data_IF_692701162680
#
_entry.id   IF_692701162680
#
_cell.length_a   1.000
_cell.length_b   1.000
_cell.length_c   1.000
_cell.angle_alpha   90.00
_cell.angle_beta   90.00
_cell.angle_gamma   90.00
#
_symmetry.space_group_name_H-M   'P 1'
#
loop_
_entity.id
_entity.type
_entity.pdbx_description
1 polymer ?
#
# COMPACT_ATOMS: atom_id res chain seq x y z
N UNK A 1 13.96 17.55 16.12
CA UNK A 1 12.49 17.02 16.46
C UNK A 1 11.54 18.14 15.37
N UNK A 2 10.04 17.37 15.67
CA UNK A 2 9.18 17.44 14.72
C UNK A 2 8.21 18.59 15.01
N UNK A 3 8.54 20.19 14.06
CA UNK A 3 8.15 21.27 14.05
C UNK A 3 6.27 21.17 14.53
N UNK A 4 5.78 20.44 13.83
CA UNK A 4 4.34 20.21 13.71
C UNK A 4 3.68 19.61 15.32
N UNK A 5 4.71 18.89 15.84
CA UNK A 5 4.40 18.44 17.01
C UNK A 5 4.86 19.32 18.74
N UNK A 6 5.20 20.42 18.20
CA UNK A 6 5.51 21.70 19.15
C UNK A 6 4.70 22.58 18.71
N UNK A 7 3.09 22.47 18.08
CA UNK A 7 2.37 23.37 18.01
C UNK A 7 1.57 23.20 19.31
N UNK A 8 0.71 24.09 19.75
CA UNK A 8 -0.68 23.95 20.68
C UNK A 8 -1.65 23.14 19.51
N UNK A 9 -2.32 22.51 20.45
CA UNK A 9 -3.83 22.01 20.23
C UNK A 9 -4.56 23.06 18.86
N UNK A 10 -4.38 24.29 19.60
CA UNK A 10 -5.32 25.49 18.76
C UNK A 10 -4.62 25.60 17.62
N UNK A 11 -3.10 25.97 17.40
CA UNK A 11 -2.56 25.98 16.35
C UNK A 11 -2.46 24.76 15.40
N UNK A 12 -2.21 23.79 15.61
CA UNK A 12 -2.52 22.49 15.09
C UNK A 12 -3.43 22.68 14.20
N UNK A 13 -4.55 22.46 14.82
CA UNK A 13 -6.46 22.66 14.46
C UNK A 13 -6.14 23.81 13.18
N UNK A 14 -5.99 25.00 13.83
CA UNK A 14 -6.32 25.92 13.00
C UNK A 14 -5.24 25.88 11.39
N UNK A 15 -3.81 25.39 11.69
CA UNK A 15 -3.13 24.69 10.41
C UNK A 15 -3.76 23.77 9.45
N UNK A 16 -4.76 22.82 10.24
CA UNK A 16 -5.16 21.56 9.56
C UNK A 16 -6.39 22.40 8.86
N UNK A 17 -6.93 22.84 9.27
CA UNK A 17 -8.43 23.61 8.46
C UNK A 17 -7.81 24.68 7.25
N UNK A 18 -6.70 25.29 7.74
CA UNK A 18 -6.25 26.58 6.74
C UNK A 18 -5.56 25.53 5.53
N UNK A 19 -4.88 24.11 6.08
CA UNK A 19 -4.67 23.65 4.63
C UNK A 19 -5.70 23.23 3.84
N UNK A 20 -6.72 22.41 4.74
CA UNK A 20 -7.50 21.92 4.18
C UNK A 20 -8.74 22.58 3.27
N UNK A 21 -8.83 23.55 3.60
CA UNK A 21 -9.66 24.76 2.71
C UNK A 21 -8.49 25.49 1.86
N UNK A 22 -7.34 24.98 1.41
CA UNK A 22 -6.30 25.47 0.66
C UNK A 22 -6.10 23.74 -0.47
N UNK A 23 -6.65 22.86 0.04
CA UNK A 23 -6.19 21.74 -1.08
C UNK A 23 -7.51 21.32 -1.28
N UNK A 24 -8.64 21.94 -0.96
CA UNK A 24 -10.26 21.60 -1.17
C UNK A 24 -11.11 20.16 -0.61
N UNK A 25 -9.72 20.00 0.64
CA UNK A 25 -10.04 18.12 1.33
C UNK A 25 -10.37 18.42 2.49
N UNK A 26 -11.24 17.39 3.27
CA UNK A 26 -12.08 17.28 4.32
C UNK A 26 -10.48 17.58 5.46
N UNK A 27 -10.70 18.23 6.23
CA UNK A 27 -10.06 18.47 7.62
C UNK A 27 -9.54 17.05 7.95
N UNK A 28 -10.37 16.22 8.27
CA UNK A 28 -9.72 14.71 8.60
C UNK A 28 -8.83 14.01 8.16
N UNK A 29 -8.64 14.46 6.52
CA UNK A 29 -7.58 14.34 5.50
C UNK A 29 -5.96 13.96 5.84
N UNK A 30 -6.08 15.71 6.20
CA UNK A 30 -5.36 16.38 6.31
C UNK A 30 -4.42 16.13 7.93
N UNK A 31 -5.42 16.03 9.05
CA UNK A 31 -5.10 15.37 10.36
C UNK A 31 -4.38 13.90 10.19
N UNK A 32 -5.09 13.08 9.22
CA UNK A 32 -4.72 11.66 9.28
C UNK A 32 -3.14 11.54 8.20
N UNK A 33 -3.36 12.53 7.50
CA UNK A 33 -1.89 12.59 6.95
C UNK A 33 -0.79 13.44 7.78
N UNK A 34 -0.71 13.98 8.37
CA UNK A 34 -0.24 14.91 9.28
C UNK A 34 0.49 13.69 10.31
N UNK A 35 -0.51 12.86 10.81
CA UNK A 35 -0.07 11.59 11.51
C UNK A 35 0.60 10.48 11.09
N UNK A 36 0.19 9.83 10.15
CA UNK A 36 0.59 8.89 9.06
C UNK A 36 2.44 9.51 8.57
N UNK A 37 2.54 10.77 8.50
CA UNK A 37 3.60 11.12 8.42
C UNK A 37 4.75 11.05 9.98
N UNK A 38 4.11 11.22 10.80
CA UNK A 38 4.86 11.56 11.66
C UNK A 38 5.36 9.95 12.18
N UNK A 39 4.16 9.23 12.14
CA UNK A 39 4.72 7.22 12.76
C UNK A 39 5.37 7.12 11.57
N UNK A 40 5.40 6.94 10.10
CA UNK A 40 6.30 6.73 8.85
C UNK A 40 7.85 7.73 9.43
N UNK A 41 7.91 9.14 9.98
CA UNK A 41 9.25 9.18 10.11
C UNK A 41 9.72 8.26 11.48
N UNK A 42 9.00 8.62 12.53
CA UNK A 42 9.79 7.55 13.46
C UNK A 42 9.67 6.18 13.60
N UNK A 43 8.91 5.54 12.38
CA UNK A 43 9.06 4.04 11.68
C UNK A 43 10.49 4.02 11.24
N UNK A 44 10.91 4.71 10.26
CA UNK A 44 12.00 4.93 9.74
C UNK A 44 13.33 5.31 10.43
N UNK A 45 13.36 6.35 10.97
CA UNK A 45 14.71 6.79 11.39
C UNK A 45 14.81 6.35 13.16
N UNK A 46 13.75 6.30 14.26
CA UNK A 46 14.19 5.89 15.35
C UNK A 46 13.84 4.33 15.74
N UNK A 47 12.45 4.29 14.78
CA UNK A 47 12.39 2.58 16.10
C UNK A 47 13.14 1.72 15.80
N UNK A 48 13.34 1.22 16.55
CA UNK A 48 14.31 -0.52 16.96
C UNK A 48 14.16 -1.25 16.21
N UNK A 49 13.07 -1.40 15.03
CA UNK A 49 13.43 -2.18 13.81
C UNK A 49 13.54 -1.68 12.62
N UNK A 50 13.68 -0.27 12.56
CA UNK A 50 13.75 1.01 11.31
C UNK A 50 14.76 0.04 9.93
N UNK A 51 15.87 -0.56 9.81
CA UNK A 51 16.57 -1.32 9.25
C UNK A 51 15.93 -3.04 8.70
N UNK A 52 14.72 -2.91 8.88
CA UNK A 52 14.08 -4.65 8.90
C UNK A 52 12.99 -3.86 8.29
N UNK A 53 11.94 -2.79 8.12
CA UNK A 53 11.18 -2.45 7.71
C UNK A 53 11.11 -1.68 6.13
N UNK A 54 10.44 -1.91 5.10
CA UNK A 54 10.05 -1.03 3.95
C UNK A 54 8.60 -0.76 3.59
N UNK A 55 8.55 0.18 3.59
CA UNK A 55 6.80 1.12 3.18
C UNK A 55 6.68 0.58 1.49
N UNK A 56 5.62 0.08 1.14
CA UNK A 56 5.14 0.13 0.21
C UNK A 56 3.22 0.27 -0.39
N UNK A 57 2.73 -0.38 -0.88
CA UNK A 57 1.33 -0.67 -1.66
C UNK A 57 0.75 0.90 -2.28
N UNK A 58 -0.46 0.90 -1.52
CA UNK A 58 -1.20 2.29 -1.81
C UNK A 58 -0.60 3.70 -1.42
N UNK A 59 -0.41 3.48 -0.24
CA UNK A 59 -0.06 4.62 0.53
C UNK A 59 1.33 5.39 0.22
N UNK A 60 1.96 4.11 -0.23
CA UNK A 60 3.59 4.99 -0.89
C UNK A 60 3.65 5.05 -2.04
N UNK A 61 2.47 4.88 -3.18
CA UNK A 61 2.11 5.18 -4.67
C UNK A 61 1.61 7.02 -4.46
N UNK A 62 1.29 7.01 -3.73
CA UNK A 62 0.34 8.72 -3.11
C UNK A 62 1.53 9.53 -2.49
N UNK A 63 2.00 8.97 -1.13
CA UNK A 63 3.12 9.60 -0.40
C UNK A 63 4.50 9.68 -0.90
N UNK A 64 4.93 8.72 -1.84
CA UNK A 64 6.33 8.93 -1.98
C UNK A 64 6.06 9.10 -3.70
N UNK A 65 5.58 8.59 -3.99
CA UNK A 65 5.59 9.05 -5.60
C UNK A 65 4.48 10.11 -6.15
N UNK A 66 3.47 10.28 -5.62
CA UNK A 66 2.21 11.25 -5.95
C UNK A 66 1.70 10.18 -7.30
N UNK A 67 1.61 9.17 -7.75
CA UNK A 67 0.96 8.51 -8.36
C UNK A 67 -0.10 8.02 -8.59
N UNK A 68 -0.70 8.16 -7.10
CA UNK A 68 -2.69 8.42 -7.32
C UNK A 68 -3.16 8.99 -6.52
N UNK A 69 -4.07 9.75 -6.90
CA UNK A 69 -5.52 10.44 -6.16
C UNK A 69 -6.55 9.99 -5.42
N UNK A 70 -6.02 9.34 -4.56
CA UNK A 70 -7.31 8.94 -3.71
C UNK A 70 -6.47 8.45 -2.10
N UNK A 71 -7.26 8.40 -1.17
CA UNK A 71 -6.93 8.61 0.41
C UNK A 71 -6.57 6.98 0.19
N UNK A 72 -5.27 6.50 1.60
CA UNK A 72 -5.41 5.30 1.62
C UNK A 72 -5.46 5.26 2.94
N UNK A 73 -6.44 4.49 3.62
CA UNK A 73 -6.99 3.95 5.10
C UNK A 73 -5.45 3.00 5.84
N UNK A 74 -4.93 2.33 5.17
CA UNK A 74 -4.23 1.90 5.64
C UNK A 74 -2.37 2.47 5.12
N UNK A 75 -1.96 2.17 6.20
CA UNK A 75 -0.06 2.03 5.65
C UNK A 75 0.47 0.83 5.78
N UNK A 76 0.56 0.46 4.21
CA UNK A 76 1.16 -1.38 4.13
C UNK A 76 2.60 -1.49 4.59
N UNK A 77 3.62 -2.44 5.36
CA UNK A 77 4.92 -2.36 5.92
C UNK A 77 5.05 -4.10 5.60
N UNK A 78 6.25 -3.90 4.65
CA UNK A 78 7.05 -5.09 4.59
C UNK A 78 8.27 -5.47 5.40
N UNK A 79 8.11 -6.65 6.27
CA UNK A 79 8.86 -6.95 7.61
C UNK A 79 9.68 -7.69 7.40
N UNK A 80 11.14 -7.76 7.30
CA UNK A 80 11.98 -8.59 7.33
C UNK A 80 11.92 -10.01 8.19
N UNK A 81 11.23 -11.14 7.66
CA UNK A 81 11.57 -12.36 8.31
C UNK A 81 12.42 -12.86 9.24
N UNK A 82 14.00 -12.20 8.93
CA UNK A 82 15.03 -12.37 9.86
C UNK A 82 14.75 -11.82 10.94
N UNK A 83 13.88 -11.31 11.14
CA UNK A 83 13.45 -10.53 12.58
C UNK A 83 12.77 -11.72 13.51
N UNK A 84 12.03 -12.63 12.98
CA UNK A 84 11.52 -13.79 13.32
C UNK A 84 12.19 -14.88 13.60
N UNK A 85 13.48 -14.95 13.52
CA UNK A 85 14.63 -15.78 13.69
C UNK A 85 14.32 -16.53 12.04
N UNK A 86 14.08 -16.67 11.37
CA UNK A 86 14.07 -16.96 10.07
C UNK A 86 15.64 -16.89 9.03
N UNK A 87 16.12 -18.08 8.80
CA UNK A 87 17.39 -17.37 7.89
C UNK A 87 17.43 -16.58 6.11
N UNK A 88 17.94 -15.91 6.40
CA UNK A 88 17.76 -15.05 4.57
C UNK A 88 16.76 -15.64 3.87
N UNK A 89 17.83 -17.24 3.06
CA UNK A 89 17.16 -17.93 1.90
C UNK A 89 15.96 -18.89 2.40
N UNK A 90 15.62 -18.82 3.38
CA UNK A 90 14.17 -19.83 3.99
C UNK A 90 12.96 -20.08 3.81
N UNK A 91 12.44 -18.44 3.22
CA UNK A 91 11.53 -18.33 2.45
C UNK A 91 11.33 -19.10 1.20
N UNK A 92 12.59 -19.39 0.92
CA UNK A 92 12.72 -19.55 -0.97
C UNK A 92 13.28 -21.17 -0.69
N UNK A 93 13.46 -21.96 0.32
CA UNK A 93 13.73 -23.49 0.31
C UNK A 93 12.85 -23.95 -0.20
N UNK A 94 13.14 -24.97 -1.34
CA UNK A 94 12.14 -26.26 -2.51
C UNK A 94 11.39 -26.91 -1.47
N UNK A 95 10.17 -26.70 -1.61
CA UNK A 95 9.10 -27.36 -0.82
C UNK A 95 8.31 -27.82 -2.01
N UNK A 96 7.27 -28.67 -1.39
CA UNK A 96 6.06 -29.39 -2.02
C UNK A 96 5.31 -28.53 -1.81
N UNK A 97 3.85 -28.03 -2.44
CA UNK A 97 3.12 -27.37 -2.39
C UNK A 97 2.52 -27.09 -1.35
N UNK A 98 1.97 -28.38 -0.77
CA UNK A 98 1.33 -28.32 0.41
C UNK A 98 2.53 -27.95 2.01
N UNK A 99 3.72 -27.76 1.92
CA UNK A 99 4.67 -27.78 2.80
C UNK A 99 4.98 -26.19 2.53
N UNK A 100 4.98 -25.71 1.55
CA UNK A 100 4.50 -24.08 1.13
C UNK A 100 3.98 -23.31 1.44
N UNK A 101 2.58 -23.74 1.51
CA UNK A 101 1.77 -23.64 1.99
C UNK A 101 1.37 -23.70 3.61
N UNK A 102 1.34 -24.45 4.02
CA UNK A 102 2.12 -24.52 5.90
C UNK A 102 2.97 -23.40 6.35
N UNK A 103 4.01 -23.51 5.52
CA UNK A 103 5.30 -22.41 5.65
C UNK A 103 4.92 -20.95 5.74
N UNK A 104 3.97 -20.74 4.19
CA UNK A 104 3.65 -18.97 4.69
C UNK A 104 2.13 -19.17 5.73
N UNK A 105 1.75 -20.40 6.08
CA UNK A 105 0.78 -19.87 7.32
C UNK A 105 1.19 -19.70 8.51
N UNK A 106 2.38 -20.44 8.84
CA UNK A 106 2.82 -20.48 10.36
C UNK A 106 3.83 -19.23 10.25
N UNK A 107 4.77 -18.44 9.07
CA UNK A 107 5.65 -17.57 9.30
C UNK A 107 4.70 -16.25 9.26
N UNK A 108 3.12 -16.24 8.79
CA UNK A 108 2.25 -15.30 9.29
C UNK A 108 1.85 -15.43 10.72
N UNK A 109 1.56 -16.46 10.95
CA UNK A 109 1.28 -16.67 12.89
C UNK A 109 2.70 -16.47 13.63
N UNK A 110 4.05 -16.52 13.54
CA UNK A 110 4.44 -15.86 14.00
C UNK A 110 4.80 -14.21 13.73
N UNK A 111 4.76 -13.72 12.53
CA UNK A 111 4.30 -12.04 12.72
C UNK A 111 3.70 -11.77 13.35
N UNK A 112 2.11 -11.82 13.67
CA UNK A 112 1.47 -12.00 14.28
C UNK A 112 1.30 -11.98 15.96
N UNK A 113 2.50 -13.19 16.26
CA UNK A 113 3.24 -13.59 17.62
C UNK A 113 3.81 -11.79 18.15
N UNK A 114 5.06 -12.07 16.85
CA UNK A 114 6.27 -10.92 16.94
C UNK A 114 5.19 -9.33 17.07
N UNK A 115 3.94 -9.01 16.36
CA UNK A 115 3.85 -7.88 16.18
C UNK A 115 3.32 -7.49 17.67
N UNK A 116 2.56 -8.44 18.51
CA UNK A 116 1.56 -8.14 19.40
C UNK A 116 2.79 -8.32 20.53
N UNK A 117 3.88 -9.17 20.91
CA UNK A 117 4.57 -9.64 21.98
C UNK A 117 5.97 -8.55 22.10
N UNK A 118 6.17 -7.93 20.91
CA UNK A 118 7.16 -7.55 20.45
C UNK A 118 7.28 -6.06 19.83
N UNK A 119 7.16 -5.85 18.55
CA UNK A 119 6.41 -4.45 18.18
C UNK A 119 5.77 -3.85 18.85
N UNK A 120 4.59 -4.32 19.06
CA UNK A 120 3.86 -3.21 19.64
C UNK A 120 3.99 -2.83 20.73
N UNK A 121 4.64 -2.95 21.77
CA UNK A 121 4.91 -3.22 23.25
C UNK A 121 6.25 -1.88 22.92
N UNK A 122 7.18 -2.03 22.09
CA UNK A 122 7.85 -0.76 21.84
C UNK A 122 7.11 0.34 21.14
N UNK A 123 6.30 0.19 20.45
CA UNK A 123 5.80 1.35 19.36
C UNK A 123 4.72 2.31 21.14
N UNK A 124 4.25 1.40 21.54
CA UNK A 124 3.37 1.90 23.41
C UNK A 124 4.35 2.71 23.84
N UNK A 125 5.75 2.16 24.53
CA UNK A 125 6.52 2.75 25.05
C UNK A 125 7.24 4.02 24.63
N UNK A 126 7.37 3.75 23.21
CA UNK A 126 7.93 5.26 22.74
C UNK A 126 7.09 6.22 22.50
N UNK A 127 5.80 5.85 22.15
CA UNK A 127 4.60 7.17 21.41
C UNK A 127 4.21 7.94 23.21
N UNK A 128 4.04 6.68 23.93
CA UNK A 128 3.96 7.25 25.15
C UNK A 128 4.91 8.51 26.19
N UNK A 129 6.60 8.54 24.93
CA UNK A 129 7.42 9.60 25.68
C UNK A 129 6.89 10.57 24.21
N UNK A 130 6.90 10.40 23.18
CA UNK A 130 6.88 11.26 22.05
C UNK A 130 5.50 12.00 22.42
N UNK A 131 4.57 11.51 22.68
CA UNK A 131 2.93 12.43 22.61
C UNK A 131 2.93 12.48 24.35
N UNK A 132 3.80 13.03 25.19
CA UNK A 132 3.40 12.74 26.49
C UNK A 132 2.19 13.91 26.51
N UNK A 133 1.21 13.87 27.39
CA UNK A 133 0.05 14.05 27.60
C UNK A 133 -0.77 14.05 26.59
N UNK A 134 -0.98 13.83 26.06
CA UNK A 134 -1.86 13.28 24.64
C UNK A 134 -2.61 12.03 24.86
N UNK A 135 -4.30 11.82 24.90
CA UNK A 135 -5.01 10.70 24.55
C UNK A 135 -4.42 10.24 23.12
N UNK A 136 -3.72 8.64 23.61
CA UNK A 136 -3.52 7.52 22.85
C UNK A 136 -3.54 6.70 22.42
N UNK A 137 -3.96 5.35 21.50
CA UNK A 137 -4.00 4.06 22.00
C UNK A 137 -3.09 3.78 20.47
N UNK A 138 -2.42 2.67 20.97
CA UNK A 138 -1.47 1.66 19.97
C UNK A 138 -2.60 0.42 20.52
N UNK A 139 -2.72 -0.09 19.25
CA UNK A 139 -3.85 -2.01 19.86
C UNK A 139 -3.44 -2.85 18.25
N UNK A 140 -3.65 -4.18 18.60
CA UNK A 140 -3.35 -5.15 16.67
C UNK A 140 -5.83 -5.22 16.95
N UNK A 141 -5.62 -4.80 15.53
CA UNK A 141 -6.93 -5.31 14.72
C UNK A 141 -7.51 -6.62 15.00
N UNK A 142 -8.62 -6.68 15.87
CA UNK A 142 -9.22 -7.88 16.20
C UNK A 142 -9.59 -8.73 14.71
N UNK A 143 -9.88 -7.95 13.60
CA UNK A 143 -10.32 -8.67 12.89
C UNK A 143 -8.98 -9.29 11.61
N UNK A 144 -7.92 -8.41 12.23
CA UNK A 144 -6.49 -8.65 11.91
C UNK A 144 -5.03 -8.65 12.19
N UNK A 145 -4.90 -9.70 13.14
CA UNK A 145 -3.14 -9.92 13.62
C UNK A 145 -2.38 -9.44 13.43
N UNK A 146 -2.28 -9.03 11.73
CA UNK A 146 -1.09 -8.72 11.27
C UNK A 146 -1.05 -7.04 11.02
N UNK A 147 -2.02 -6.39 11.61
CA UNK A 147 -2.66 -4.85 11.25
C UNK A 147 -2.40 -4.22 12.74
N UNK A 148 -1.48 -3.43 13.31
CA UNK A 148 -1.69 -2.09 14.03
C UNK A 148 -2.50 -1.07 14.45
N UNK A 149 -3.60 -0.91 14.74
CA UNK A 149 -3.86 0.21 14.76
C UNK A 149 -3.28 1.26 15.83
N UNK A 150 -3.34 2.79 15.26
CA UNK A 150 -2.84 3.76 15.67
C UNK A 150 -4.01 4.84 15.67
N UNK A 151 -4.55 5.06 17.34
CA UNK A 151 -5.88 5.52 17.68
C UNK A 151 -4.93 6.92 17.78
N UNK A 152 -5.05 7.80 17.03
CA UNK A 152 -3.92 8.51 17.28
C UNK A 152 -4.59 10.02 18.30
N UNK A 153 -4.17 11.04 18.61
CA UNK A 153 -4.83 12.41 19.28
C UNK A 153 -5.50 13.45 18.04
N UNK A 154 -6.95 13.51 18.43
CA UNK A 154 -7.82 14.58 17.38
C UNK A 154 -7.79 15.41 18.20
N UNK A 155 -7.61 16.02 17.11
CA UNK A 155 -7.76 18.33 17.50
C UNK A 155 -9.60 18.72 16.87
N UNK A 156 -9.86 18.15 16.62
CA UNK A 156 -11.61 18.68 15.67
C UNK A 156 -12.31 17.58 16.51
N UNK A 157 -13.65 18.46 16.68
CA UNK A 157 -14.99 17.06 16.97
C UNK A 157 -15.47 16.55 15.17
N UNK A 158 -15.38 15.12 15.18
CA UNK A 158 -15.84 14.67 14.35
C UNK A 158 -17.05 15.30 13.30
N UNK A 159 -16.96 15.64 12.27
CA UNK A 159 -17.06 15.99 11.12
C UNK A 159 -18.30 14.84 10.64
N UNK A 160 -18.41 13.66 11.00
CA UNK A 160 -19.58 12.95 10.38
C UNK A 160 -19.06 12.07 9.16
N UNK A 161 -17.68 12.50 8.67
CA UNK A 161 -17.34 11.56 8.05
C UNK A 161 -16.86 10.16 7.74
N UNK A 162 -17.42 9.91 6.99
CA UNK A 162 -17.07 8.49 6.13
C UNK A 162 -15.31 7.72 6.29
N UNK A 163 -14.49 8.62 6.71
CA UNK A 163 -13.07 8.24 7.09
C UNK A 163 -12.63 7.68 8.62
N UNK A 164 -12.03 6.54 8.27
CA UNK A 164 -11.76 5.90 9.45
C UNK A 164 -10.78 7.12 10.55
N UNK A 165 -10.54 7.54 11.77
CA UNK A 165 -10.03 8.46 12.40
C UNK A 165 -9.11 7.67 12.86
N UNK A 166 -8.49 6.58 12.26
CA UNK A 166 -7.35 5.08 13.22
C UNK A 166 -6.24 5.51 12.04
N UNK A 167 -4.87 5.26 11.73
CA UNK A 167 -3.80 4.80 11.58
C UNK A 167 -4.06 3.39 11.44
N UNK A 168 -3.69 2.48 10.04
CA UNK A 168 -3.82 0.99 10.22
C UNK A 168 -2.60 0.80 9.84
N UNK A 169 -1.54 -0.07 10.25
CA UNK A 169 -0.11 -0.22 9.71
C UNK A 169 -0.10 -1.81 9.77
N UNK A 170 -0.69 -2.19 8.24
CA UNK A 170 -0.53 -3.51 7.89
C UNK A 170 0.80 -4.29 7.64
N UNK A 171 0.91 -5.03 8.33
CA UNK A 171 2.92 -5.23 8.75
C UNK A 171 2.66 -7.11 8.41
N UNK A 172 3.37 -6.95 7.43
CA UNK A 172 3.96 -8.77 6.91
C UNK A 172 5.22 -9.04 6.24
N UNK A 173 5.24 -10.03 6.90
CA UNK A 173 6.67 -10.81 6.23
C UNK A 173 6.85 -11.42 4.89
N UNK A 174 5.61 -11.67 4.47
CA UNK A 174 5.66 -12.21 3.19
C UNK A 174 5.68 -11.11 2.02
N UNK A 175 6.68 -10.30 2.02
CA UNK A 175 6.97 -9.36 0.65
C UNK A 175 8.37 -9.70 0.20
N UNK A 176 7.96 -9.45 -1.00
CA UNK A 176 9.61 -9.60 -2.03
C UNK A 176 9.58 -7.61 -2.21
N UNK A 177 10.27 -7.06 -1.47
CA UNK A 177 10.01 -5.79 -1.22
C UNK A 177 12.11 -4.83 -2.24
N UNK A 178 11.78 -5.41 -3.30
CA UNK A 178 13.64 -4.96 -4.07
C UNK A 178 13.01 -4.66 -5.67
N UNK A 179 13.16 -3.44 -6.19
CA UNK A 179 13.91 -2.50 -5.79
C UNK A 179 13.50 -1.92 -4.54
N UNK A 180 14.32 -1.60 -3.59
CA UNK A 180 13.91 -0.29 -2.73
C UNK A 180 14.33 0.88 -2.52
N UNK A 181 13.99 2.24 -2.61
CA UNK A 181 14.59 3.45 -2.55
C UNK A 181 14.77 3.92 -1.21
N UNK A 182 15.61 5.04 -0.85
CA UNK A 182 15.15 6.31 -0.14
C UNK A 182 14.06 7.25 -0.93
N UNK A 183 13.50 8.03 -0.08
CA UNK A 183 12.90 8.80 -0.90
C UNK A 183 12.82 10.02 0.81
N UNK A 184 12.30 11.13 0.27
CA UNK A 184 11.52 12.27 1.08
C UNK A 184 10.56 12.49 1.42
N UNK A 185 9.28 12.42 2.05
CA UNK A 185 7.83 12.52 1.92
C UNK A 185 7.74 13.82 3.55
N UNK A 186 5.97 14.55 2.40
CA UNK A 186 6.16 15.65 3.27
C UNK A 186 4.46 15.55 3.61
N UNK A 187 3.98 16.11 4.84
CA UNK A 187 2.80 16.03 5.62
C UNK A 187 2.08 17.14 4.02
N UNK A 188 0.85 17.30 3.38
CA UNK A 188 -0.17 18.28 3.28
C UNK A 188 0.34 19.49 4.24
N UNK A 189 0.46 19.65 5.47
CA UNK A 189 1.09 20.83 6.00
C UNK A 189 1.77 21.29 5.51
N UNK A 190 3.04 21.05 5.32
CA UNK A 190 4.37 21.14 4.72
C UNK A 190 4.39 21.47 3.22
N UNK A 191 3.80 20.69 2.72
CA UNK A 191 3.20 21.30 1.34
C UNK A 191 2.73 22.78 1.00
N UNK A 192 1.87 22.85 2.17
CA UNK A 192 1.60 24.16 1.35
C UNK A 192 1.87 25.26 2.00
N UNK A 193 2.62 24.75 3.11
CA UNK A 193 3.38 26.02 4.16
C UNK A 193 5.29 25.37 3.88
N UNK A 194 5.65 25.50 2.65
CA UNK A 194 7.07 24.86 2.87
C UNK A 194 8.17 25.84 3.16
N UNK A 195 7.83 27.24 3.42
CA UNK A 195 8.85 28.28 4.01
C UNK A 195 8.75 27.74 5.88
N UNK A 196 7.61 27.39 6.07
CA UNK A 196 7.35 27.37 7.58
C UNK A 196 7.91 26.09 8.47
N UNK A 197 7.44 24.85 7.53
CA UNK A 197 7.77 23.47 7.93
C UNK A 197 8.42 22.91 7.05
N UNK A 198 9.51 22.26 7.28
CA UNK A 198 10.49 21.48 6.99
C UNK A 198 10.90 20.27 7.62
N UNK A 199 10.11 19.36 8.14
CA UNK A 199 10.27 18.08 8.89
C UNK A 199 11.11 16.93 8.16
N UNK A 200 11.37 17.26 6.94
CA UNK A 200 12.80 16.34 6.73
C UNK A 200 12.51 14.36 6.73
N UNK A 201 11.16 14.01 6.40
CA UNK A 201 10.90 13.22 6.76
C UNK A 201 11.52 11.97 5.44
N UNK A 202 12.46 10.99 5.93
CA UNK A 202 12.88 9.71 5.21
C UNK A 202 12.21 8.74 5.05
N UNK A 203 11.91 8.06 4.53
CA UNK A 203 11.29 6.55 4.19
C UNK A 203 11.99 5.35 2.66
N UNK A 204 12.16 4.14 3.43
CA UNK A 204 12.35 3.49 2.66
C UNK A 204 11.17 3.14 1.52
N UNK A 205 11.00 2.68 0.33
CA UNK A 205 10.01 2.39 -0.21
C UNK A 205 10.18 1.47 -1.03
N UNK A 206 9.11 0.96 -1.44
CA UNK A 206 8.98 -0.23 -2.56
C UNK A 206 9.25 0.64 -4.17
N UNK A 207 10.12 0.13 -5.59
CA UNK A 207 9.82 0.76 -6.27
C UNK A 207 8.23 0.90 -6.87
N UNK A 208 7.76 1.94 -7.72
CA UNK A 208 6.75 2.08 -8.10
C UNK A 208 5.87 0.89 -9.47
N UNK A 209 7.39 0.95 -9.99
CA UNK A 209 7.00 -0.31 -10.78
C UNK A 209 6.54 -1.57 -10.95
N UNK A 210 7.38 -1.99 -9.60
CA UNK A 210 7.49 -3.16 -9.09
C UNK A 210 5.84 -3.48 -8.07
N UNK A 211 5.94 -2.14 -7.70
CA UNK A 211 4.04 -1.83 -7.12
C UNK A 211 3.05 -2.09 -8.00
N UNK A 212 3.38 -1.50 -9.05
CA UNK A 212 2.74 -1.89 -10.44
C UNK A 212 2.49 -2.92 -10.85
N UNK A 213 3.60 -3.71 -11.09
CA UNK A 213 2.90 -5.71 -11.49
C UNK A 213 2.16 -6.08 -10.30
N UNK A 214 3.22 -5.83 -9.24
CA UNK A 214 1.82 -6.27 -7.76
C UNK A 214 0.90 -6.26 -8.11
N UNK A 215 0.15 -5.03 -8.33
CA UNK A 215 -1.44 -4.61 -9.09
C UNK A 215 -1.90 -5.49 -10.00
N UNK A 216 -1.17 -5.73 -11.42
CA UNK A 216 -1.41 -6.04 -12.50
C UNK A 216 -1.47 -7.75 -12.20
N UNK A 217 -1.37 -8.30 -10.94
CA UNK A 217 -1.52 -9.60 -10.91
C UNK A 217 -2.16 -9.75 -9.94
N UNK A 218 -2.72 -9.18 -9.14
CA UNK A 218 -3.83 -8.74 -8.23
C UNK A 218 -5.16 -8.35 -9.36
N UNK A 219 -5.22 -7.57 -9.97
CA UNK A 219 -6.14 -7.44 -11.51
C UNK A 219 -6.02 -9.03 -12.24
N UNK A 220 -5.33 -9.44 -12.40
CA UNK A 220 -4.98 -10.68 -13.26
C UNK A 220 -5.43 -11.92 -12.95
N UNK A 221 -5.94 -11.83 -11.32
CA UNK A 221 -6.09 -12.97 -10.46
C UNK A 221 -7.47 -13.19 -10.35
N UNK A 222 -7.86 -11.56 -9.79
CA UNK A 222 -9.65 -11.35 -10.00
C UNK A 222 -10.29 -11.40 -11.35
N UNK A 223 -9.81 -11.31 -12.32
CA UNK A 223 -10.49 -11.50 -13.61
C UNK A 223 -10.32 -12.43 -14.02
N UNK A 224 -9.32 -13.51 -13.56
CA UNK A 224 -9.66 -15.28 -13.79
C UNK A 224 -10.25 -15.56 -12.52
N UNK A 225 -11.75 -15.14 -11.63
CA UNK A 225 -12.22 -15.58 -10.66
C UNK A 225 -13.52 -16.79 -11.02
N UNK A 226 -13.47 -17.46 -10.68
CA UNK A 226 -14.73 -18.28 -10.78
C UNK A 226 -15.68 -18.61 -9.51
N UNK A 227 -15.27 -18.14 -8.71
CA UNK A 227 -16.13 -18.58 -7.53
C UNK A 227 -17.15 -17.70 -7.35
N UNK A 228 -17.47 -16.62 -8.16
CA UNK A 228 -18.56 -15.24 -7.22
C UNK A 228 -17.83 -14.86 -6.80
N UNK A 229 -17.01 -15.36 -5.72
CA UNK A 229 -16.73 -14.42 -4.48
C UNK A 229 -15.80 -13.61 -4.92
N UNK A 230 -16.10 -12.51 -5.09
CA UNK A 230 -15.27 -11.27 -5.36
C UNK A 230 -15.09 -10.12 -4.16
N UNK A 231 -13.86 -9.94 -3.40
CA UNK A 231 -13.26 -8.85 -2.52
C UNK A 231 -13.94 -7.92 -2.62
N UNK A 232 -14.44 -7.17 -1.50
CA UNK A 232 -14.39 -6.23 -1.40
C UNK A 232 -13.48 -4.74 -1.29
N UNK A 233 -13.58 -3.43 -1.33
CA UNK A 233 -12.75 -2.30 -1.70
C UNK A 233 -11.50 -3.31 -2.50
N UNK A 234 -11.47 -3.65 -3.53
CA UNK A 234 -10.64 -3.79 -4.16
C UNK A 234 -10.72 -3.12 -5.56
N UNK A 235 -11.81 -2.50 -5.84
CA UNK A 235 -11.95 -1.41 -6.65
C UNK A 235 -10.55 -0.87 -6.95
N UNK A 236 -10.44 0.04 -6.00
CA UNK A 236 -9.08 0.61 -5.89
C UNK A 236 -7.97 0.11 -6.71
N UNK A 237 -7.80 -0.91 -6.48
CA UNK A 237 -6.46 -1.41 -7.49
C UNK A 237 -6.92 -1.08 -8.90
N UNK A 238 -7.91 -0.89 -9.62
CA UNK A 238 -8.32 -0.76 -10.87
C UNK A 238 -7.95 0.75 -11.16
N UNK A 239 -8.44 1.44 -9.97
CA UNK A 239 -8.20 3.43 -10.49
C UNK A 239 -6.85 2.98 -9.58
N UNK A 240 -5.75 2.83 -9.05
CA UNK A 240 -4.14 3.00 -8.96
C UNK A 240 -3.74 2.65 -10.22
N UNK A 241 -4.14 1.46 -10.63
CA UNK A 241 -3.53 1.00 -11.92
C UNK A 241 -3.88 1.97 -12.81
N UNK A 242 -5.23 2.31 -13.24
CA UNK A 242 -5.53 3.40 -14.19
C UNK A 242 -4.83 4.49 -14.01
N UNK A 243 -4.68 5.05 -12.74
CA UNK A 243 -3.82 6.31 -12.69
C UNK A 243 -2.43 5.96 -13.16
N UNK A 244 -1.60 5.05 -13.04
CA UNK A 244 -0.30 4.78 -13.15
C UNK A 244 -0.13 4.71 -14.57
N UNK A 245 -0.75 3.75 -15.30
CA UNK A 245 -1.12 3.99 -16.55
C UNK A 245 -0.56 5.36 -17.31
N UNK A 246 -1.26 5.99 -16.46
CA UNK A 246 -0.99 7.64 -17.22
C UNK A 246 0.37 8.34 -17.30
N UNK A 247 0.97 7.09 -16.58
CA UNK A 247 2.18 8.18 -16.12
C UNK A 247 3.74 7.02 -16.77
N UNK A 248 4.57 8.13 -16.91
CA UNK A 248 5.98 7.23 -17.64
C UNK A 248 5.94 5.67 -16.89
N UNK A 249 5.25 4.97 -16.14
CA UNK A 249 5.36 3.54 -15.42
C UNK A 249 4.37 2.81 -16.53
N UNK A 250 3.77 3.17 -17.47
CA UNK A 250 2.84 2.08 -18.64
C UNK A 250 4.67 2.02 -19.53
N UNK A 251 5.21 2.89 -20.29
CA UNK A 251 6.18 2.80 -20.94
C UNK A 251 7.45 1.25 -20.39
N UNK A 252 8.39 2.34 -19.19
CA UNK A 252 8.36 1.38 -18.48
C UNK A 252 8.32 0.05 -17.76
N UNK A 253 7.05 -0.24 -17.60
CA UNK A 253 6.12 -1.65 -17.87
C UNK A 253 6.07 -2.62 -18.87
N UNK A 254 6.25 -1.80 -20.51
CA UNK A 254 6.01 -2.35 -21.16
C UNK A 254 7.31 -3.01 -21.48
N UNK A 255 8.79 -2.29 -21.20
CA UNK A 255 10.06 -2.95 -21.34
C UNK A 255 10.49 -3.54 -20.24
N UNK A 256 10.47 -3.49 -19.16
CA UNK A 256 11.35 -4.01 -17.97
C UNK A 256 10.37 -5.88 -17.46
N UNK A 257 10.16 -6.31 -18.53
CA UNK A 257 9.58 -7.25 -18.06
C UNK A 257 10.17 -8.92 -17.60
N UNK A 258 11.77 -8.60 -16.83
CA UNK A 258 12.47 -8.70 -16.05
C UNK A 258 11.49 -8.36 -14.39
N UNK A 259 11.13 -7.30 -14.61
CA UNK A 259 10.28 -7.41 -13.08
C UNK A 259 8.99 -7.78 -13.04
N UNK A 260 8.21 -7.86 -13.86
CA UNK A 260 7.09 -8.84 -14.19
C UNK A 260 7.59 -10.31 -13.56
N UNK A 261 8.35 -10.90 -14.42
CA UNK A 261 8.73 -12.23 -13.95
C UNK A 261 9.29 -12.27 -12.45
N UNK A 262 9.94 -11.41 -12.06
CA UNK A 262 9.89 -11.92 -10.37
C UNK A 262 8.79 -11.79 -9.66
N UNK A 263 7.89 -10.44 -9.73
CA UNK A 263 6.73 -10.74 -8.94
C UNK A 263 5.95 -11.80 -8.89
N UNK A 264 6.21 -12.40 -10.36
CA UNK A 264 5.23 -13.52 -10.96
C UNK A 264 5.65 -15.03 -9.73
N UNK A 265 6.73 -14.31 -9.85
CA UNK A 265 7.70 -15.83 -9.48
C UNK A 265 7.67 -15.85 -7.70
N UNK A 266 7.37 -14.62 -7.28
CA UNK A 266 7.26 -14.70 -5.94
C UNK A 266 5.54 -14.92 -5.56
N UNK A 267 4.72 -14.15 -6.34
CA UNK A 267 3.12 -14.53 -5.96
C UNK A 267 2.82 -15.85 -6.06
N UNK A 268 3.43 -16.79 -7.18
CA UNK A 268 3.53 -18.20 -7.49
C UNK A 268 3.86 -18.98 -6.12
N UNK A 269 5.03 -18.68 -5.57
CA UNK A 269 5.56 -19.47 -4.39
C UNK A 269 4.82 -18.77 -2.92
N UNK A 270 4.21 -17.49 -2.81
CA UNK A 270 3.83 -17.24 -1.32
C UNK A 270 2.57 -17.26 -1.24
N UNK A 271 1.72 -17.27 -2.45
CA UNK A 271 0.53 -16.27 -2.95
C UNK A 271 -0.39 -16.88 -3.73
N UNK A 272 -0.02 -18.53 -3.56
CA UNK A 272 -0.85 -19.66 -4.67
C UNK A 272 -2.62 -20.03 -4.54
N UNK A 273 -2.97 -19.49 -5.88
CA UNK A 273 -4.40 -19.30 -6.14
C UNK A 273 -4.77 -20.25 -7.19
N UNK A 274 -5.23 -20.92 -7.16
CA UNK A 274 -5.84 -21.69 -8.55
C UNK A 274 -6.35 -21.43 -9.58
N UNK A 275 -7.26 -20.22 -9.11
CA UNK A 275 -7.66 -19.34 -10.39
C UNK A 275 -6.73 -18.39 -11.20
N UNK A 276 -5.42 -18.11 -10.41
CA UNK A 276 -4.66 -16.74 -10.62
C UNK A 276 -3.87 -17.00 -11.88
N UNK A 277 -3.63 -18.18 -12.50
CA UNK A 277 -3.08 -18.44 -13.64
C UNK A 277 -1.94 -17.81 -14.51
N UNK A 278 -1.10 -17.21 -12.86
CA UNK A 278 0.11 -16.29 -12.94
C UNK A 278 1.17 -17.38 -14.22
N UNK A 279 1.29 -18.38 -14.09
CA UNK A 279 2.16 -19.38 -15.57
C UNK A 279 1.41 -18.91 -17.04
N UNK A 280 0.25 -18.18 -16.89
CA UNK A 280 -0.02 -17.81 -18.34
C UNK A 280 0.12 -16.07 -18.52
N UNK A 281 0.44 -15.79 -17.66
CA UNK A 281 0.75 -14.04 -17.75
C UNK A 281 2.42 -14.28 -19.02
N UNK A 282 3.43 -14.74 -18.46
CA UNK A 282 4.39 -15.01 -19.71
C UNK A 282 4.15 -15.50 -20.33
N UNK A 283 3.25 -16.23 -21.17
CA UNK A 283 2.39 -16.32 -22.55
C UNK A 283 2.05 -15.48 -23.44
N UNK A 284 2.12 -14.08 -22.70
CA UNK A 284 0.99 -13.28 -23.35
C UNK A 284 -0.23 -13.36 -23.21
N UNK A 285 -1.11 -13.71 -22.63
CA UNK A 285 -2.40 -13.77 -22.12
C UNK A 285 -2.86 -13.52 -20.28
N UNK A 286 -2.17 -12.25 -20.35
CA UNK A 286 -2.84 -11.63 -19.50
C UNK A 286 -3.87 -10.59 -19.39
N UNK A 287 -4.84 -10.96 -18.27
CA UNK A 287 -6.26 -10.55 -18.49
C UNK A 287 -6.23 -9.83 -16.99
N UNK A 288 -7.06 -8.57 -17.52
CA UNK A 288 -7.21 -7.50 -16.39
C UNK A 288 -8.18 -7.30 -16.58
N UNK A 289 -9.43 -7.44 -17.45
CA UNK A 289 -11.04 -7.10 -17.33
C UNK A 289 -11.35 -7.86 -16.12
N UNK A 290 -12.21 -8.32 -15.32
CA UNK A 290 -12.89 -9.24 -14.66
C UNK A 290 -14.13 -9.25 -15.41
N UNK A 291 -14.81 -10.81 -15.34
CA UNK A 291 -16.23 -11.08 -15.98
C UNK A 291 -17.10 -9.96 -15.64
N UNK A 292 -18.46 -10.14 -16.32
CA UNK A 292 -19.65 -9.24 -15.84
C UNK A 292 -19.93 -8.95 -14.90
N UNK A 293 -20.48 -10.63 -14.28
CA UNK A 293 -20.55 -10.44 -12.61
C UNK A 293 -19.31 -9.43 -12.01
N UNK A 294 -18.04 -9.67 -11.90
CA UNK A 294 -17.40 -9.19 -11.12
C UNK A 294 -16.97 -7.62 -11.49
N UNK A 295 -17.28 -7.27 -12.36
CA UNK A 295 -17.34 -6.03 -13.16
C UNK A 295 -18.49 -5.05 -12.42
N UNK A 296 -19.62 -5.67 -11.88
CA UNK A 296 -20.94 -4.83 -12.07
C UNK A 296 -20.57 -5.10 -9.75
N UNK A 297 -20.11 -6.29 -9.22
CA UNK A 297 -19.24 -5.77 -8.04
C UNK A 297 -18.20 -4.75 -8.08
N UNK A 298 -17.27 -5.06 -8.73
CA UNK A 298 -16.37 -3.57 -8.71
C UNK A 298 -16.71 -2.20 -8.79
N UNK A 299 -18.31 -2.14 -9.58
CA UNK A 299 -18.74 -0.43 -9.87
C UNK A 299 -19.30 -0.07 -8.63
N UNK A 300 -19.86 -1.32 -8.04
CA UNK A 300 -20.86 -1.14 -6.56
C UNK A 300 -19.51 -0.55 -5.55
N UNK A 301 -18.72 -1.18 -5.67
CA UNK A 301 -17.17 -0.73 -4.69
C UNK A 301 -16.39 0.44 -5.25
N UNK A 302 -16.79 0.68 -6.47
CA UNK A 302 -15.82 1.79 -6.80
C UNK A 302 -17.05 2.98 -6.11
N UNK A 303 -17.87 2.85 -6.47
CA UNK A 303 -18.49 4.31 -5.76
C UNK A 303 -18.65 4.54 -4.58
N UNK A 304 -18.30 3.41 -3.91
CA UNK A 304 -18.55 3.77 -2.36
C UNK A 304 -17.16 4.18 -2.00
N UNK A 305 -16.16 3.94 -2.86
CA UNK A 305 -14.77 4.78 -2.94
C UNK A 305 -14.72 6.33 -3.07
N UNK A 306 -15.94 6.88 -3.75
CA UNK A 306 -15.80 8.09 -4.97
C UNK A 306 -15.30 9.00 -3.29
N UNK A 307 -15.98 9.55 -2.27
CA UNK A 307 -15.52 10.26 -1.32
C UNK A 307 -14.41 10.35 -0.45
N UNK A 308 -13.15 9.00 -1.14
CA UNK A 308 -11.68 8.82 -0.90
C UNK A 308 -11.13 9.61 -2.21
N UNK A 309 -11.88 9.70 -3.43
CA UNK A 309 -11.27 9.89 -3.88
C UNK A 309 -10.68 11.71 -4.55
N UNK A 310 -9.61 12.15 -4.68
CA UNK A 310 -9.01 13.78 -4.66
C UNK A 310 -9.20 14.38 -6.94
N UNK A 311 -9.73 15.26 -6.81
CA UNK A 311 -9.70 15.94 -7.82
C UNK A 311 -11.16 14.89 -9.01
N UNK A 312 -10.87 15.39 -10.23
CA UNK A 312 -12.15 14.90 -11.26
C UNK A 312 -12.11 13.47 -10.68
N UNK A 313 -13.55 13.25 -10.22
CA UNK A 313 -14.60 11.77 -10.57
C UNK A 313 -14.18 11.15 -12.00
N UNK A 314 -13.24 10.17 -12.31
CA UNK A 314 -13.50 8.96 -13.39
C UNK A 314 -14.46 7.90 -13.41
N UNK A 315 -15.11 7.89 -14.30
CA UNK A 315 -16.36 6.93 -14.96
C UNK A 315 -15.61 5.50 -14.98
N UNK A 316 -16.05 4.84 -13.95
CA UNK A 316 -15.59 3.09 -14.14
C UNK A 316 -15.42 2.60 -15.77
N UNK A 317 -16.11 3.05 -16.21
CA UNK A 317 -16.06 2.42 -17.29
C UNK A 317 -15.00 2.92 -18.47
N UNK A 318 -14.50 4.06 -18.19
CA UNK A 318 -13.95 4.74 -18.77
C UNK A 318 -12.37 4.40 -18.24
N UNK A 319 -12.27 3.88 -16.90
CA UNK A 319 -11.26 3.14 -15.91
C UNK A 319 -11.01 1.66 -16.65
N UNK A 320 -11.97 1.22 -17.22
CA UNK A 320 -11.92 0.01 -17.50
C UNK A 320 -11.34 -0.56 -19.02
N UNK A 321 -11.49 0.61 -19.69
CA UNK A 321 -11.33 0.64 -21.01
C UNK A 321 -9.76 0.65 -21.32
N UNK A 322 -8.89 2.10 -20.62
CA UNK A 322 -8.11 2.18 -20.70
C UNK A 322 -7.27 1.06 -19.89
N UNK A 323 -7.59 0.82 -18.60
CA UNK A 323 -6.86 -0.92 -18.50
C UNK A 323 -7.28 -2.09 -19.86
N UNK A 324 -7.78 -2.19 -20.74
CA UNK A 324 -7.67 -2.96 -21.76
C UNK A 324 -7.37 -2.72 -22.56
N UNK A 325 -6.89 -1.28 -22.84
CA UNK A 325 -5.81 -1.24 -23.61
C UNK A 325 -4.66 -1.43 -23.71
N UNK A 326 -4.25 -0.94 -22.29
CA UNK A 326 -3.18 -1.46 -21.83
C UNK A 326 -2.77 -3.12 -21.31
N UNK A 327 -3.32 -3.62 -21.22
CA UNK A 327 -3.83 -5.19 -21.14
C UNK A 327 -3.38 -5.97 -22.97
N UNK A 328 -3.86 -5.34 -23.52
CA UNK A 328 -3.44 -5.69 -24.81
C UNK A 328 -1.92 -5.27 -25.39
N UNK A 329 -1.63 -4.26 -24.85
CA UNK A 329 -0.23 -3.47 -25.12
C UNK A 329 0.65 -4.13 -24.29
N UNK A 330 0.21 -4.92 -23.06
CA UNK A 330 1.22 -5.58 -22.29
C UNK A 330 1.73 -7.01 -22.52
N UNK A 331 0.42 -7.43 -23.56
CA UNK A 331 0.17 -8.96 -23.71
C UNK A 331 1.23 -9.06 -25.49
N UNK A 332 1.42 -7.60 -26.31
CA UNK A 332 1.96 -7.51 -27.01
C UNK A 332 3.52 -6.92 -27.00
N UNK A 333 4.06 -6.83 -25.51
CA UNK A 333 5.12 -6.85 -25.19
C UNK A 333 5.91 -7.77 -24.94
N UNK A 334 4.83 -9.03 -24.06
CA UNK A 334 5.31 -9.69 -23.58
C UNK A 334 5.74 -11.44 -24.78
N UNK A 335 4.66 -11.29 -25.76
CA UNK A 335 4.94 -12.26 -26.99
C UNK A 335 6.35 -11.65 -27.45
N UNK A 336 6.69 -10.55 -27.60
CA UNK A 336 8.26 -10.03 -28.59
C UNK A 336 9.05 -10.62 -27.76
N UNK A 337 8.88 -9.94 -26.61
CA UNK A 337 9.91 -10.24 -25.39
C UNK A 337 10.61 -11.88 -25.56
N UNK A 338 9.78 -12.83 -25.18
CA UNK A 338 9.80 -14.33 -25.48
C UNK A 338 10.47 -14.47 -26.61
N UNK A 339 9.80 -13.99 -27.79
CA UNK A 339 10.47 -14.23 -29.52
C UNK A 339 11.94 -14.01 -29.44
N UNK A 340 12.72 -13.00 -28.81
CA UNK A 340 13.47 -12.37 -28.99
C UNK A 340 14.17 -13.33 -28.09
N UNK A 341 13.72 -13.93 -26.48
CA UNK A 341 14.56 -14.65 -25.72
C UNK A 341 14.60 -15.70 -26.17
N UNK A 342 14.00 -16.57 -27.62
CA UNK A 342 14.03 -17.88 -27.91
C UNK A 342 14.93 -17.97 -29.05
N UNK A 343 15.96 -16.64 -29.24
CA UNK A 343 16.36 -16.82 -30.54
C UNK A 343 18.09 -17.09 -29.61
#
# INVERSE_FOLDING_TARGET
MNKLLELSNDQLDLVIQNTADKLEISRTIVEKDFWVCIILNYLFNEFKYKDSIIFKGGTSLSKVFNLIQRFSEDVDIALDWRVLGYKALEPYKERSITQQSNFNKKINEDTKVFLKDVFLPILQSDFEKILKDCTQRFYIDETDGNTICFDYPKYHNFDGGFILQIIRLEIGCLAEPIPKNRHRIRTYIEEVYPDIFDENIYVIAVDSLRTFYEKITILHREANRKNGHYPLRYSRHYYDVYKMILTDIKEKSLTNLEMLKSVIHFKTKFYRCSWAKYDEIMEGKVKLVPSNEGMNVFLNDYRRMENMLFGDLVPFDRIIRKIQEYESELNMSIKQYICNSTK
#
